data_IF_562015813536
#
_entry.id   IF_562015813536
#
_cell.length_a   1.000
_cell.length_b   1.000
_cell.length_c   1.000
_cell.angle_alpha   90.00
_cell.angle_beta   90.00
_cell.angle_gamma   90.00
#
_symmetry.space_group_name_H-M   'P 1'
#
loop_
_entity.id
_entity.type
_entity.pdbx_description
1 polymer ?
#
# COMPACT_ATOMS: atom_id res chain seq x y z
N UNK A 1 8.94 1.63 7.45
CA UNK A 1 9.32 0.72 7.36
C UNK A 1 10.00 0.24 8.82
N UNK A 2 9.30 -0.97 8.60
CA UNK A 2 9.52 -1.99 10.12
C UNK A 2 10.73 -2.53 10.86
N UNK A 3 11.98 -2.59 11.47
CA UNK A 3 12.88 -3.17 11.17
C UNK A 3 14.21 -2.22 10.31
N UNK A 4 13.97 -1.24 9.59
CA UNK A 4 14.71 -0.61 8.65
C UNK A 4 14.78 0.55 9.55
N UNK A 5 13.60 1.36 9.76
CA UNK A 5 14.07 3.20 10.86
C UNK A 5 14.32 2.60 12.27
N UNK A 6 14.53 3.20 13.39
CA UNK A 6 14.70 3.16 14.37
C UNK A 6 12.95 3.79 15.27
N UNK A 7 12.66 3.44 16.17
CA UNK A 7 11.73 4.04 16.74
C UNK A 7 11.96 5.50 17.02
N UNK A 8 10.82 6.29 16.36
CA UNK A 8 11.22 7.60 17.04
C UNK A 8 10.78 8.18 18.64
N UNK A 9 11.34 8.61 19.04
CA UNK A 9 11.03 9.37 20.50
C UNK A 9 9.89 10.80 20.59
N UNK A 10 9.55 10.87 20.86
CA UNK A 10 8.19 12.53 20.53
C UNK A 10 7.64 12.11 22.59
N UNK A 11 8.04 13.33 22.90
CA UNK A 11 8.31 13.36 24.76
C UNK A 11 9.17 12.30 25.48
N UNK A 12 8.43 11.44 26.30
CA UNK A 12 8.60 10.24 26.89
C UNK A 12 8.09 9.58 26.71
N UNK A 13 7.62 8.55 24.97
CA UNK A 13 7.25 7.79 24.53
C UNK A 13 7.93 7.26 22.92
N UNK A 14 8.09 6.44 22.86
CA UNK A 14 8.57 5.75 21.42
C UNK A 14 7.15 5.20 20.55
N UNK A 15 7.78 6.01 19.31
CA UNK A 15 6.81 5.61 18.11
C UNK A 15 7.51 4.95 16.92
N UNK A 16 7.02 3.85 16.83
CA UNK A 16 7.03 2.74 15.70
C UNK A 16 5.81 3.16 14.52
N UNK A 17 6.86 2.94 13.18
CA UNK A 17 6.07 3.15 11.41
C UNK A 17 4.61 2.08 11.63
N UNK A 18 3.22 3.40 12.07
CA UNK A 18 2.09 2.80 11.82
C UNK A 18 1.68 1.75 10.99
N UNK A 19 2.47 1.41 10.10
CA UNK A 19 2.08 0.24 9.27
C UNK A 19 2.18 -0.97 9.64
N UNK A 20 2.85 -1.32 11.10
CA UNK A 20 2.84 -2.56 11.78
C UNK A 20 1.55 -2.66 11.93
N UNK A 21 0.98 -1.69 12.29
CA UNK A 21 -0.82 -2.15 12.95
C UNK A 21 -1.99 -1.90 11.41
N UNK A 22 -1.51 -0.73 10.68
CA UNK A 22 -3.13 -0.91 10.00
C UNK A 22 -1.78 0.45 8.84
N UNK A 23 -1.54 -0.32 7.60
CA UNK A 23 -1.04 0.56 6.37
C UNK A 23 -1.76 1.01 5.68
N UNK A 24 -3.66 0.57 5.60
CA UNK A 24 -3.94 1.48 4.84
C UNK A 24 -5.38 1.19 5.95
N UNK A 25 -5.82 2.57 6.55
CA UNK A 25 -6.71 2.46 7.49
C UNK A 25 -7.99 3.04 7.04
N UNK A 26 -8.78 2.01 6.05
CA UNK A 26 -10.29 1.58 5.72
C UNK A 26 -11.30 2.19 6.98
N UNK A 27 -10.90 1.18 7.66
CA UNK A 27 -11.82 1.15 9.00
C UNK A 27 -12.21 2.53 9.45
N UNK A 28 -11.19 3.44 9.85
CA UNK A 28 -11.10 5.12 9.95
C UNK A 28 -11.65 5.47 9.21
N UNK A 29 -11.66 5.59 8.08
CA UNK A 29 -12.27 6.46 7.03
C UNK A 29 -14.06 5.85 7.15
N UNK A 30 -14.30 4.55 7.52
CA UNK A 30 -15.26 4.32 7.42
C UNK A 30 -16.25 4.52 8.78
N UNK A 31 -15.36 4.73 10.38
CA UNK A 31 -15.96 5.59 11.27
C UNK A 31 -15.97 6.96 10.89
N UNK A 32 -15.63 7.96 10.05
CA UNK A 32 -15.77 8.39 9.78
C UNK A 32 -16.82 9.29 9.15
N UNK A 33 -17.46 8.15 8.93
CA UNK A 33 -18.84 8.53 7.68
C UNK A 33 -18.77 8.70 6.22
N UNK A 34 -16.82 8.22 5.60
CA UNK A 34 -16.80 8.06 4.28
C UNK A 34 -17.75 7.04 3.95
N UNK A 35 -18.56 7.36 2.58
CA UNK A 35 -19.23 6.61 1.89
C UNK A 35 -18.57 6.34 0.32
N UNK A 36 -17.54 6.95 0.23
CA UNK A 36 -16.63 6.85 -1.07
C UNK A 36 -15.01 6.97 -0.57
N UNK A 37 -14.13 5.62 -0.34
CA UNK A 37 -13.25 5.79 -0.18
C UNK A 37 -11.99 5.38 -1.06
N UNK A 38 -11.38 6.65 -1.49
CA UNK A 38 -10.16 6.08 -2.53
C UNK A 38 -8.72 5.47 -2.05
N UNK A 39 -8.30 4.71 -2.36
CA UNK A 39 -6.83 3.91 -1.60
C UNK A 39 -5.91 4.05 -2.60
N UNK A 40 -5.05 5.07 -2.51
CA UNK A 40 -3.69 5.35 -3.74
C UNK A 40 -2.78 4.47 -2.50
N UNK A 41 -2.67 3.07 -3.21
CA UNK A 41 -1.54 1.91 -2.28
C UNK A 41 -0.02 2.44 -3.38
N UNK A 42 0.76 2.11 -2.54
CA UNK A 42 2.54 2.49 -2.96
C UNK A 42 3.21 0.92 -3.13
N UNK A 43 2.21 -0.19 -2.81
CA UNK A 43 2.90 -1.35 -2.45
C UNK A 43 2.24 -2.18 -3.51
N UNK A 44 2.63 -3.17 -3.81
CA UNK A 44 1.99 -4.28 -4.78
C UNK A 44 1.48 -5.50 -4.07
N UNK A 45 0.61 -5.35 -3.84
CA UNK A 45 -0.37 -6.35 -3.25
C UNK A 45 -1.11 -7.23 -4.07
N UNK A 46 -1.09 -6.84 -5.45
CA UNK A 46 -1.39 -8.06 -6.35
C UNK A 46 -0.15 -9.32 -6.60
N UNK A 47 1.06 -8.66 -6.05
CA UNK A 47 1.87 -9.57 -6.60
C UNK A 47 2.17 -10.79 -6.02
N UNK A 48 2.66 -12.04 -6.59
CA UNK A 48 3.49 -13.39 -5.46
C UNK A 48 4.97 -12.96 -4.92
N UNK A 49 4.46 -13.03 -3.63
CA UNK A 49 5.80 -12.64 -2.98
C UNK A 49 7.10 -13.98 -3.42
N UNK A 50 8.24 -13.15 -3.59
CA UNK A 50 9.33 -14.24 -3.70
C UNK A 50 9.17 -15.00 -2.33
N UNK A 51 9.86 -16.13 -2.40
CA UNK A 51 10.40 -17.30 -1.70
C UNK A 51 11.92 -16.48 -0.64
N UNK A 52 11.87 -16.59 0.54
CA UNK A 52 12.57 -15.49 0.99
C UNK A 52 14.10 -17.02 1.31
N UNK A 53 15.10 -16.57 0.75
CA UNK A 53 16.47 -17.16 0.83
C UNK A 53 16.77 -16.96 2.17
N UNK A 54 17.16 -15.44 2.87
CA UNK A 54 17.75 -15.05 3.81
C UNK A 54 17.01 -14.59 5.09
N UNK A 55 17.27 -15.02 6.56
CA UNK A 55 16.73 -14.76 7.54
C UNK A 55 16.11 -13.30 8.08
N UNK A 56 16.49 -12.28 7.45
CA UNK A 56 15.88 -11.10 7.34
C UNK A 56 14.77 -10.52 6.31
N UNK A 57 15.18 -11.69 4.94
CA UNK A 57 13.80 -11.81 3.92
C UNK A 57 12.76 -12.24 4.60
N UNK A 58 12.65 -13.31 5.44
CA UNK A 58 11.81 -14.06 5.94
C UNK A 58 10.52 -12.96 6.99
N UNK A 59 11.55 -11.91 7.83
CA UNK A 59 11.01 -10.88 8.17
C UNK A 59 10.16 -9.78 7.39
N UNK A 60 10.62 -9.54 6.34
CA UNK A 60 10.23 -8.82 5.40
C UNK A 60 8.59 -9.29 4.87
N UNK A 61 9.25 -10.48 4.10
CA UNK A 61 7.72 -11.06 3.79
C UNK A 61 6.52 -11.52 4.76
N UNK A 62 7.10 -11.64 6.20
CA UNK A 62 6.33 -11.83 6.66
C UNK A 62 5.44 -10.63 7.01
N UNK A 63 5.75 -9.61 7.58
CA UNK A 63 5.52 -8.39 7.06
C UNK A 63 4.45 -7.66 6.20
N UNK A 64 5.16 -8.38 5.17
CA UNK A 64 4.23 -8.10 4.19
C UNK A 64 2.78 -8.98 3.95
N UNK A 65 2.96 -10.15 4.48
CA UNK A 65 1.58 -10.87 4.22
C UNK A 65 0.90 -10.49 5.05
N UNK A 66 1.40 -10.37 6.39
CA UNK A 66 0.30 -9.78 8.02
C UNK A 66 -0.48 -8.05 7.55
N UNK A 67 0.37 -7.46 6.39
CA UNK A 67 -0.21 -6.18 5.41
C UNK A 67 -1.43 -6.46 4.91
N UNK A 68 -1.12 -7.57 3.85
CA UNK A 68 -2.13 -7.99 2.65
C UNK A 68 -3.29 -8.35 3.48
N UNK A 69 -3.20 -9.58 4.57
CA UNK A 69 -4.36 -10.10 5.69
C UNK A 69 -5.07 -9.31 5.57
N UNK A 70 -4.27 -7.89 6.40
CA UNK A 70 -5.37 -7.06 7.20
C UNK A 70 -6.17 -6.38 6.31
N UNK A 71 -5.29 -5.64 5.31
CA UNK A 71 -6.41 -4.88 4.12
C UNK A 71 -7.51 -5.76 3.41
N UNK A 72 -7.10 -7.08 3.39
CA UNK A 72 -8.28 -7.96 2.84
C UNK A 72 -9.52 -8.58 3.95
N UNK A 73 -8.96 -8.06 5.12
CA UNK A 73 -9.81 -8.10 6.22
C UNK A 73 -10.83 -7.14 6.19
N UNK A 74 -9.78 -5.76 5.89
CA UNK A 74 -10.52 -4.64 5.93
C UNK A 74 -11.77 -4.38 4.80
N UNK A 75 -10.93 -4.79 3.59
CA UNK A 75 -12.29 -4.97 2.27
C UNK A 75 -12.74 -5.56 2.33
N UNK A 76 -12.76 -6.98 3.41
CA UNK A 76 -14.32 -7.67 3.21
C UNK A 76 -15.44 -7.33 4.39
N UNK A 77 -14.79 -6.26 5.23
CA UNK A 77 -15.83 -5.50 6.33
C UNK A 77 -16.55 -4.48 5.84
N UNK A 78 -16.28 -3.99 4.63
CA UNK A 78 -16.78 -2.92 4.19
C UNK A 78 -18.46 -3.03 4.04
N UNK A 79 -18.78 -2.30 4.55
CA UNK A 79 -20.53 -2.57 4.53
C UNK A 79 -21.50 -2.15 3.60
N UNK A 80 -22.77 -2.54 2.96
CA UNK A 80 -23.11 -2.38 1.85
C UNK A 80 -23.28 -0.80 2.30
N UNK A 81 -23.35 -0.30 0.63
CA UNK A 81 -23.68 1.29 -0.14
C UNK A 81 -22.66 1.59 0.27
N UNK A 82 -21.15 0.98 1.00
CA UNK A 82 -19.91 2.34 0.66
C UNK A 82 -19.01 1.83 -0.43
N UNK A 83 -18.67 2.57 -1.44
CA UNK A 83 -17.53 1.79 -2.37
C UNK A 83 -16.49 2.62 -1.91
N UNK A 84 -15.36 1.75 -2.17
CA UNK A 84 -13.69 1.74 -1.89
C UNK A 84 -13.37 2.20 -3.51
N UNK A 85 -12.81 1.90 -4.18
CA UNK A 85 -11.54 2.82 -5.32
C UNK A 85 -10.08 2.16 -4.77
N UNK A 86 -9.57 1.07 -5.33
CA UNK A 86 -8.29 1.03 -5.34
C UNK A 86 -7.80 1.46 -6.18
N UNK A 87 -7.23 2.94 -6.28
CA UNK A 87 -6.45 2.98 -7.13
C UNK A 87 -5.13 2.02 -7.53
N UNK A 88 -5.17 2.02 -8.78
CA UNK A 88 -3.93 0.62 -9.46
C UNK A 88 -2.61 2.07 -9.70
N UNK A 89 -1.41 1.43 -9.30
CA UNK A 89 -0.28 1.85 -8.95
C UNK A 89 1.24 1.87 -10.34
N UNK A 90 0.34 1.73 -11.52
CA UNK A 90 1.13 1.60 -12.92
C UNK A 90 1.93 0.60 -12.48
N UNK A 91 2.23 -0.49 -11.99
CA UNK A 91 3.71 -1.15 -11.51
C UNK A 91 3.87 -2.42 -12.45
N UNK A 92 2.64 -2.23 -13.42
CA UNK A 92 2.51 -3.49 -14.35
C UNK A 92 4.11 -3.36 -15.03
N UNK A 93 4.71 -4.66 -15.25
CA UNK A 93 6.27 -5.03 -15.67
C UNK A 93 7.21 -4.97 -15.16
N UNK A 94 7.33 -3.91 -14.13
CA UNK A 94 8.61 -3.51 -13.00
C UNK A 94 9.01 -5.19 -12.15
N UNK A 95 10.44 -5.62 -12.15
CA UNK A 95 10.73 -6.88 -11.64
C UNK A 95 10.54 -7.01 -10.44
N UNK A 96 9.90 -8.05 -9.54
CA UNK A 96 9.85 -8.04 -8.36
C UNK A 96 11.03 -7.52 -6.88
N UNK A 97 10.43 -7.93 -6.15
CA UNK A 97 11.25 -7.44 -5.08
C UNK A 97 12.38 -7.45 -5.08
N UNK A 98 13.13 -6.82 -5.46
CA UNK A 98 14.70 -6.32 -5.88
C UNK A 98 14.89 -5.60 -4.19
N UNK A 99 16.03 -6.11 -3.87
CA UNK A 99 17.08 -5.29 -2.98
C UNK A 99 16.78 -3.78 -3.44
N UNK A 100 16.72 -3.37 -4.14
CA UNK A 100 16.92 -1.95 -4.91
C UNK A 100 15.46 -1.19 -4.08
N UNK A 101 14.99 -1.71 -3.38
CA UNK A 101 13.83 -1.37 -2.16
C UNK A 101 14.63 -0.47 -1.30
N UNK A 102 15.96 -1.06 -1.48
CA UNK A 102 16.77 -0.14 -0.10
C UNK A 102 17.56 1.14 -0.53
N UNK A 103 17.85 1.06 -1.93
CA UNK A 103 18.02 2.11 -2.66
C UNK A 103 17.47 3.43 -2.45
N UNK A 104 16.84 3.86 -1.22
CA UNK A 104 16.36 4.84 -1.03
C UNK A 104 16.42 6.44 -1.54
N UNK A 105 17.67 6.40 -1.89
CA UNK A 105 18.69 7.71 -2.60
C UNK A 105 18.70 7.89 -3.78
N UNK A 106 18.45 6.10 -5.02
CA UNK A 106 17.87 6.42 -6.33
C UNK A 106 16.67 7.50 -6.63
N UNK A 107 16.53 7.98 -6.57
CA UNK A 107 15.39 9.22 -7.09
C UNK A 107 15.21 9.52 -8.85
N UNK A 108 15.94 8.78 -9.04
CA UNK A 108 16.09 8.82 -10.74
C UNK A 108 14.79 8.47 -11.30
N UNK A 109 14.25 7.38 -11.28
CA UNK A 109 13.05 6.74 -11.34
C UNK A 109 11.65 7.51 -10.82
N UNK A 110 11.82 8.14 -9.90
CA UNK A 110 10.39 8.69 -9.03
C UNK A 110 9.75 9.28 -10.28
N UNK A 111 10.28 10.24 -10.73
CA UNK A 111 9.01 11.41 -11.84
C UNK A 111 8.59 10.34 -12.63
N UNK A 112 9.12 9.29 -13.46
CA UNK A 112 8.45 8.60 -14.27
C UNK A 112 7.50 7.20 -13.34
N UNK A 113 7.84 6.73 -12.21
CA UNK A 113 6.68 6.20 -11.22
C UNK A 113 5.77 6.95 -10.94
N UNK A 114 5.96 7.98 -10.70
CA UNK A 114 4.60 9.27 -10.03
C UNK A 114 3.86 9.18 -11.89
N UNK A 115 4.40 10.03 -12.79
CA UNK A 115 3.63 9.24 -14.51
C UNK A 115 2.99 8.33 -14.37
N UNK A 116 3.46 7.03 -14.40
CA UNK A 116 2.90 5.83 -14.81
C UNK A 116 1.46 5.66 -13.84
N UNK A 117 1.84 5.82 -11.90
CA UNK A 117 0.70 5.98 -11.60
C UNK A 117 -0.46 7.15 -11.41
N UNK A 118 -0.14 8.22 -11.86
CA UNK A 118 -1.28 9.24 -12.24
C UNK A 118 -2.25 8.49 -13.67
N UNK A 119 -1.25 7.93 -15.14
CA UNK A 119 -2.00 7.74 -15.69
C UNK A 119 -3.14 6.55 -15.42
N UNK A 120 -2.19 5.79 -15.00
CA UNK A 120 -3.55 4.74 -14.32
C UNK A 120 -4.40 4.52 -13.68
N UNK A 121 -3.76 5.43 -12.84
CA UNK A 121 -5.52 6.10 -11.67
C UNK A 121 -5.94 7.11 -12.41
N UNK A 122 -5.54 7.71 -13.34
CA UNK A 122 -7.00 8.60 -14.28
C UNK A 122 -7.57 7.95 -15.42
N UNK A 123 -6.79 6.72 -16.12
CA UNK A 123 -7.97 5.71 -16.68
C UNK A 123 -8.85 4.80 -15.87
N UNK A 124 -8.37 4.64 -14.83
CA UNK A 124 -9.33 3.96 -13.98
C UNK A 124 -10.29 4.61 -13.57
N UNK A 125 -10.51 5.73 -12.99
CA UNK A 125 -11.52 6.93 -12.67
C UNK A 125 -12.11 7.51 -13.96
N UNK A 126 -11.69 7.43 -14.69
CA UNK A 126 -12.53 8.01 -16.45
C UNK A 126 -13.58 6.64 -16.21
N UNK A 127 -12.73 5.82 -16.39
CA UNK A 127 -13.59 4.22 -16.89
C UNK A 127 -14.71 3.57 -15.33
N UNK A 128 -14.43 4.04 -14.12
CA UNK A 128 -15.62 4.16 -13.19
C UNK A 128 -16.51 5.31 -13.39
N UNK A 129 -16.24 6.25 -13.85
CA UNK A 129 -17.21 7.46 -14.19
C UNK A 129 -18.11 7.13 -15.39
N UNK A 130 -17.79 6.70 -16.34
CA UNK A 130 -18.53 5.97 -17.49
C UNK A 130 -19.47 4.76 -16.81
N UNK A 131 -19.00 4.02 -15.88
CA UNK A 131 -20.32 3.22 -15.74
C UNK A 131 -21.34 3.78 -14.30
N UNK A 132 -21.22 4.98 -13.49
CA UNK A 132 -22.02 5.62 -13.14
C UNK A 132 -22.89 6.35 -13.53
N UNK A 133 -22.80 6.73 -15.18
CA UNK A 133 -23.65 7.74 -15.68
C UNK A 133 -24.36 7.06 -16.36
#
# INVERSE_FOLDING_TARGET
MPGLLPPVRVGDEHFFDGGLVHSIPIGRALELGARTVYVLHVGRIERPLQVPTRPWEVGLVAFEIARRHRFSEDMAAVPPGVTVHVLPAGAEGLPGVELSQFRYRDISRVDEHIQRAYEASAAYLAMVAQRTG
#
